data_IF_983074160631
#
_entry.id   IF_983074160631
#
_cell.length_a   1.000
_cell.length_b   1.000
_cell.length_c   1.000
_cell.angle_alpha   90.00
_cell.angle_beta   90.00
_cell.angle_gamma   90.00
#
_symmetry.space_group_name_H-M   'P 1'
#
loop_
_entity.id
_entity.type
_entity.pdbx_description
1 polymer ?
#
# COMPACT_ATOMS: atom_id res chain seq x y z
N UNK A 1 10.22 -7.11 4.74
CA UNK A 1 8.97 -7.43 5.49
C UNK A 1 9.82 -7.69 6.91
N UNK A 2 8.39 -7.53 7.90
CA UNK A 2 8.33 -7.45 9.19
C UNK A 2 7.09 -7.97 9.51
N UNK A 3 6.67 -7.78 10.78
CA UNK A 3 5.57 -8.17 11.62
C UNK A 3 5.21 -7.35 12.96
N UNK A 4 5.82 -6.05 12.81
CA UNK A 4 5.76 -4.62 13.87
C UNK A 4 4.28 -4.00 13.87
N UNK A 5 3.40 -3.64 14.86
CA UNK A 5 2.62 -2.95 15.31
C UNK A 5 1.62 -4.00 15.07
N UNK A 6 0.42 -3.77 13.98
CA UNK A 6 -1.35 -4.36 13.46
C UNK A 6 -0.85 -5.39 12.80
N UNK A 7 -0.71 -6.62 12.87
CA UNK A 7 -0.02 -7.75 11.97
C UNK A 7 -0.24 -9.20 12.36
N UNK A 8 -0.44 -9.68 12.02
CA UNK A 8 -0.87 -11.46 12.41
C UNK A 8 -0.47 -12.09 11.58
N UNK A 9 1.15 -11.68 11.21
CA UNK A 9 2.55 -12.55 10.45
C UNK A 9 3.20 -11.63 9.82
N UNK A 10 4.17 -12.53 8.73
CA UNK A 10 5.36 -11.65 8.35
C UNK A 10 5.04 -11.03 6.57
N UNK A 11 4.41 -9.75 6.69
CA UNK A 11 4.32 -9.17 5.28
C UNK A 11 5.16 -8.07 5.42
N UNK A 12 4.69 -7.15 3.94
CA UNK A 12 5.22 -6.07 3.70
C UNK A 12 3.63 -5.58 3.36
N UNK A 13 3.21 -4.30 4.19
CA UNK A 13 2.07 -3.23 4.16
C UNK A 13 2.21 -2.11 3.03
N UNK A 14 1.78 -1.96 2.37
CA UNK A 14 2.22 -1.29 1.34
C UNK A 14 0.69 -0.04 0.90
N UNK A 15 0.87 1.20 0.97
CA UNK A 15 -0.27 2.18 0.52
C UNK A 15 0.23 3.18 -0.48
N UNK A 16 -0.86 3.48 -1.05
CA UNK A 16 -0.90 5.23 -2.22
C UNK A 16 -1.82 5.87 -1.24
N UNK A 17 -1.38 6.92 -1.70
CA UNK A 17 -2.13 8.22 -1.52
C UNK A 17 -1.38 9.59 -2.09
N UNK A 18 -3.27 10.13 -2.67
CA UNK A 18 -2.74 11.43 -3.40
C UNK A 18 -2.33 12.92 -2.66
N UNK A 19 -2.15 12.63 -1.20
CA UNK A 19 -1.70 13.56 -0.47
C UNK A 19 -1.05 12.65 0.71
N UNK A 20 -0.28 13.73 1.81
CA UNK A 20 0.14 13.13 2.98
C UNK A 20 -0.83 12.72 3.96
N UNK A 21 -2.54 13.40 4.33
CA UNK A 21 -3.22 13.48 5.17
C UNK A 21 -3.99 12.25 5.15
N UNK A 22 -4.48 12.04 5.80
CA UNK A 22 -5.18 10.61 6.20
C UNK A 22 -6.61 10.45 5.33
N UNK A 23 -7.10 9.70 5.11
CA UNK A 23 -8.62 9.63 3.97
C UNK A 23 -8.14 9.67 2.61
N UNK A 24 -7.00 10.05 2.54
CA UNK A 24 -6.41 10.24 1.25
C UNK A 24 -6.05 9.00 -0.16
N UNK A 25 -6.20 7.81 0.88
CA UNK A 25 -5.70 6.66 -0.03
C UNK A 25 -6.64 6.11 -1.15
N UNK A 26 -5.81 5.47 -1.92
CA UNK A 26 -6.72 5.15 -2.86
C UNK A 26 -5.96 3.93 -3.27
N UNK A 27 -7.05 3.10 -4.84
CA UNK A 27 -6.57 1.79 -4.70
C UNK A 27 -4.99 1.42 -5.23
N UNK A 28 -4.01 0.68 -4.48
CA UNK A 28 -2.37 0.63 -4.87
C UNK A 28 -2.63 -0.10 -5.80
N UNK A 29 -3.63 -1.45 -6.22
CA UNK A 29 -3.55 -2.15 -7.23
C UNK A 29 -3.47 -1.52 -8.07
N UNK A 30 -4.29 -0.44 -8.55
CA UNK A 30 -4.42 0.30 -9.87
C UNK A 30 -3.27 1.24 -10.13
N UNK A 31 -3.06 1.62 -8.97
CA UNK A 31 -1.77 2.41 -8.58
C UNK A 31 -0.65 2.15 -9.70
N UNK A 32 -0.12 0.95 -9.10
CA UNK A 32 0.85 -0.37 -9.56
C UNK A 32 0.95 -0.52 -10.92
N UNK A 33 -0.53 -0.90 -11.43
CA UNK A 33 -0.97 -1.46 -12.80
C UNK A 33 -0.56 0.32 -13.62
N UNK A 34 -1.01 1.44 -13.08
CA UNK A 34 -0.76 2.62 -14.21
C UNK A 34 0.77 2.44 -14.18
N UNK A 35 0.99 2.44 -13.27
CA UNK A 35 2.95 2.62 -13.42
C UNK A 35 3.50 1.43 -14.01
N UNK A 36 3.20 0.72 -14.82
CA UNK A 36 3.36 -0.74 -15.78
C UNK A 36 3.64 -1.98 -15.03
N UNK A 37 3.30 -2.16 -13.86
CA UNK A 37 3.54 -3.19 -12.89
C UNK A 37 2.58 -4.30 -13.01
N UNK A 38 2.96 -5.44 -13.62
CA UNK A 38 2.05 -6.34 -13.24
C UNK A 38 1.63 -6.72 -12.48
N UNK A 39 1.00 -6.80 -11.24
CA UNK A 39 0.64 -7.21 -9.60
C UNK A 39 -0.40 -7.97 -9.28
#
# INVERSE_FOLDING_TARGET
>A
SGSTGNSTGPHLHFEARTTPDYGSDMDPVAYLRSHGLNV
#
